data_IF_582990549985
#
_entry.id   IF_582990549985
#
_cell.length_a   1.000
_cell.length_b   1.000
_cell.length_c   1.000
_cell.angle_alpha   90.00
_cell.angle_beta   90.00
_cell.angle_gamma   90.00
#
_symmetry.space_group_name_H-M   'P 1'
#
loop_
_entity.id
_entity.type
_entity.pdbx_description
1 polymer ?
#
# COMPACT_ATOMS: atom_id res chain seq x y z
N UNK A 1 8.43 -30.42 14.87
CA UNK A 1 8.45 -29.65 16.16
C UNK A 1 7.27 -28.21 15.41
N UNK A 2 6.76 -27.33 16.38
CA UNK A 2 6.27 -25.93 16.00
C UNK A 2 6.20 -25.15 17.55
N UNK A 3 6.61 -24.23 17.14
CA UNK A 3 6.23 -22.76 18.28
C UNK A 3 5.01 -22.06 17.97
N UNK A 4 4.10 -22.33 19.03
CA UNK A 4 2.89 -21.60 18.13
C UNK A 4 2.73 -20.12 19.77
N UNK A 5 3.05 -19.22 19.54
CA UNK A 5 2.33 -18.32 20.78
C UNK A 5 1.18 -17.43 19.78
N UNK A 6 0.51 -18.16 21.19
CA UNK A 6 -1.49 -17.45 20.59
C UNK A 6 -1.17 -15.85 21.22
N UNK A 7 -2.76 -15.81 20.51
CA UNK A 7 -3.03 -14.47 20.81
C UNK A 7 -3.19 -13.48 21.93
N UNK A 8 -3.11 -12.36 21.98
CA UNK A 8 -3.05 -12.39 23.85
C UNK A 8 -1.81 -12.56 24.93
N UNK A 9 -0.84 -13.11 24.54
CA UNK A 9 0.19 -13.52 25.05
C UNK A 9 1.45 -12.34 25.25
N UNK A 10 1.98 -12.50 26.22
CA UNK A 10 3.26 -11.83 26.61
C UNK A 10 4.30 -12.33 27.02
N UNK A 11 5.31 -12.42 25.93
CA UNK A 11 6.31 -13.72 26.15
C UNK A 11 7.87 -12.96 26.01
N UNK A 12 8.69 -13.22 26.90
CA UNK A 12 9.88 -12.83 26.68
C UNK A 12 10.59 -14.01 26.95
N UNK A 13 11.81 -14.29 26.14
CA UNK A 13 12.62 -15.20 25.58
C UNK A 13 14.16 -14.89 25.55
N UNK A 14 15.02 -15.04 26.77
CA UNK A 14 16.16 -14.82 26.96
C UNK A 14 17.18 -15.45 27.01
N UNK A 15 17.88 -15.91 26.35
CA UNK A 15 19.35 -16.78 26.57
C UNK A 15 20.10 -15.56 27.21
N UNK A 16 20.39 -16.26 28.84
CA UNK A 16 21.67 -16.09 29.52
C UNK A 16 22.97 -16.16 29.95
N UNK A 17 23.24 -16.96 28.54
CA UNK A 17 24.63 -16.93 28.49
C UNK A 17 25.05 -17.15 27.19
N UNK A 18 26.15 -16.66 27.05
CA UNK A 18 26.83 -16.52 25.60
C UNK A 18 26.93 -17.35 24.79
N UNK A 19 26.30 -17.15 23.42
CA UNK A 19 26.29 -18.46 22.74
C UNK A 19 24.93 -19.08 22.26
N UNK A 20 23.30 -18.56 23.07
CA UNK A 20 22.62 -19.29 23.16
C UNK A 20 21.23 -18.29 22.17
N UNK A 21 20.49 -19.27 21.71
CA UNK A 21 19.35 -18.80 20.81
C UNK A 21 18.36 -18.19 21.95
N UNK A 22 17.64 -17.21 21.51
CA UNK A 22 16.28 -17.09 22.26
C UNK A 22 15.46 -18.15 21.98
N UNK A 23 14.85 -18.23 20.29
CA UNK A 23 13.74 -19.37 20.43
C UNK A 23 14.87 -20.14 19.47
N UNK A 24 14.78 -21.36 19.22
CA UNK A 24 15.26 -22.29 18.65
C UNK A 24 14.96 -23.46 17.81
N UNK A 25 13.73 -23.63 16.90
CA UNK A 25 12.99 -24.57 16.66
C UNK A 25 13.59 -25.46 15.76
N UNK A 26 13.74 -26.61 15.65
CA UNK A 26 14.70 -27.38 14.62
C UNK A 26 13.27 -28.60 13.66
N UNK A 27 13.56 -29.45 13.42
CA UNK A 27 13.17 -29.86 12.17
C UNK A 27 12.79 -31.43 13.33
N UNK A 28 12.23 -32.08 13.02
CA UNK A 28 12.49 -33.75 13.88
C UNK A 28 13.44 -34.14 12.86
N UNK A 29 13.95 -35.54 12.82
CA UNK A 29 14.62 -36.55 12.75
C UNK A 29 14.23 -36.83 11.08
N UNK A 30 13.14 -36.85 10.96
CA UNK A 30 11.98 -36.92 9.31
C UNK A 30 12.24 -36.10 8.25
N UNK A 31 12.62 -34.65 9.25
CA UNK A 31 12.77 -33.42 8.41
C UNK A 31 11.73 -32.38 8.47
N UNK A 32 10.64 -32.61 9.07
CA UNK A 32 9.19 -31.84 9.45
C UNK A 32 9.21 -30.81 10.43
N UNK A 33 8.58 -30.18 9.89
CA UNK A 33 8.21 -29.15 11.17
C UNK A 33 9.09 -27.51 11.17
N UNK A 34 9.61 -27.57 12.56
CA UNK A 34 10.42 -26.21 12.46
C UNK A 34 10.19 -25.02 12.70
N UNK A 35 8.34 -25.07 12.61
CA UNK A 35 8.00 -23.75 12.28
C UNK A 35 7.81 -23.33 13.40
N UNK A 36 7.62 -21.66 13.50
CA UNK A 36 7.39 -20.50 14.19
C UNK A 36 5.97 -19.62 13.93
N UNK A 37 5.03 -20.32 14.89
CA UNK A 37 3.60 -19.11 14.78
C UNK A 37 3.79 -17.80 15.58
N UNK A 38 3.42 -16.95 15.30
CA UNK A 38 3.15 -15.83 16.95
C UNK A 38 1.89 -15.05 15.98
N UNK A 39 0.55 -15.27 17.20
CA UNK A 39 -0.35 -14.59 16.79
C UNK A 39 -0.94 -13.66 17.38
N UNK A 40 -1.00 -12.36 17.04
CA UNK A 40 -1.35 -10.72 18.04
C UNK A 40 -0.76 -11.32 19.28
N UNK A 41 0.33 -11.01 19.52
CA UNK A 41 0.87 -11.40 20.55
C UNK A 41 1.89 -10.46 20.95
N UNK A 42 2.80 -10.04 22.41
CA UNK A 42 3.79 -8.90 22.34
C UNK A 42 4.98 -10.16 22.65
N UNK A 43 6.02 -10.40 21.97
CA UNK A 43 7.16 -11.23 21.82
C UNK A 43 8.29 -10.37 21.49
N UNK A 44 9.59 -10.54 23.05
CA UNK A 44 10.68 -9.93 22.72
C UNK A 44 11.64 -11.17 23.14
N UNK A 45 12.57 -11.24 21.90
CA UNK A 45 13.71 -12.36 22.38
C UNK A 45 14.85 -11.36 22.08
N UNK A 46 15.67 -12.20 23.46
CA UNK A 46 17.29 -11.32 23.09
C UNK A 46 18.33 -12.29 23.31
N UNK A 47 19.21 -12.18 22.39
CA UNK A 47 20.06 -14.00 22.65
C UNK A 47 21.41 -13.42 21.94
N UNK A 48 22.84 -13.70 22.30
CA UNK A 48 23.92 -13.92 21.42
C UNK A 48 23.61 -14.15 20.13
N UNK A 49 23.25 -15.94 19.98
CA UNK A 49 22.66 -15.97 18.60
C UNK A 49 21.64 -15.77 18.17
N UNK A 50 20.58 -16.39 17.17
CA UNK A 50 19.41 -15.86 16.99
C UNK A 50 18.44 -15.58 17.99
N UNK A 51 17.70 -14.28 17.92
CA UNK A 51 16.44 -14.13 18.87
C UNK A 51 15.42 -15.25 18.63
N UNK A 52 15.18 -15.32 17.47
CA UNK A 52 13.94 -16.68 16.40
C UNK A 52 14.88 -16.94 15.69
N UNK A 53 15.18 -18.38 15.88
CA UNK A 53 14.99 -19.40 14.72
C UNK A 53 14.47 -20.24 14.52
N UNK A 54 13.49 -20.09 13.31
CA UNK A 54 13.05 -21.49 12.29
C UNK A 54 13.54 -22.10 11.50
N UNK A 55 13.77 -23.48 11.86
CA UNK A 55 14.31 -24.63 10.62
C UNK A 55 13.01 -24.78 9.32
N UNK A 56 12.04 -24.27 9.74
CA UNK A 56 11.26 -24.72 9.15
C UNK A 56 10.45 -22.58 8.23
N UNK A 57 9.15 -22.20 8.62
CA UNK A 57 8.59 -21.39 8.59
C UNK A 57 8.66 -20.36 9.50
N UNK A 58 8.50 -18.56 9.35
CA UNK A 58 7.90 -18.12 10.84
C UNK A 58 7.12 -17.52 10.02
N UNK A 59 5.55 -17.21 10.71
CA UNK A 59 4.72 -16.17 10.50
C UNK A 59 4.37 -15.65 11.43
N UNK A 60 4.43 -14.16 11.40
CA UNK A 60 3.94 -13.07 12.76
C UNK A 60 2.66 -12.72 11.90
N UNK A 61 1.29 -13.11 12.65
CA UNK A 61 0.31 -12.56 11.96
C UNK A 61 -0.59 -11.31 13.65
N UNK A 62 -0.12 -10.48 13.19
CA UNK A 62 -0.50 -9.29 14.20
C UNK A 62 0.33 -9.06 15.44
N UNK A 63 0.38 -8.38 16.50
CA UNK A 63 1.08 -8.02 17.41
C UNK A 63 2.33 -7.54 17.36
N UNK A 64 3.04 -7.42 18.25
CA UNK A 64 4.58 -6.95 18.53
C UNK A 64 5.69 -7.67 18.40
N UNK A 65 6.57 -8.15 17.82
CA UNK A 65 7.66 -8.63 18.01
C UNK A 65 8.96 -7.74 17.67
N UNK A 66 9.77 -8.14 19.00
CA UNK A 66 10.97 -7.41 19.12
C UNK A 66 12.48 -8.23 19.50
N UNK A 67 13.46 -8.61 18.61
CA UNK A 67 14.20 -9.66 18.65
C UNK A 67 15.36 -8.77 18.29
N UNK A 68 16.37 -8.92 19.27
CA UNK A 68 17.90 -8.57 19.34
C UNK A 68 18.61 -9.91 19.45
N UNK A 69 19.81 -9.80 18.44
CA UNK A 69 20.70 -10.24 18.77
C UNK A 69 22.23 -9.57 19.07
N UNK A 70 23.05 -10.15 19.96
CA UNK A 70 24.28 -9.47 19.78
C UNK A 70 25.42 -9.52 18.82
N UNK A 71 25.49 -10.92 18.27
CA UNK A 71 26.56 -12.23 17.31
C UNK A 71 26.38 -11.97 16.52
N UNK A 72 24.79 -12.12 16.11
CA UNK A 72 23.95 -13.07 15.03
C UNK A 72 22.83 -12.11 14.40
N UNK A 73 21.89 -13.06 13.60
CA UNK A 73 20.46 -12.62 13.30
C UNK A 73 19.46 -12.89 14.26
N UNK A 74 18.82 -11.64 14.29
CA UNK A 74 17.82 -11.15 15.48
C UNK A 74 16.49 -11.84 14.96
N UNK A 75 16.12 -12.24 13.41
CA UNK A 75 15.51 -13.62 13.13
C UNK A 75 16.13 -14.13 11.85
N UNK A 76 16.31 -15.56 12.06
CA UNK A 76 16.42 -16.34 10.92
C UNK A 76 15.37 -17.50 10.80
N UNK A 77 15.36 -17.83 9.05
CA UNK A 77 14.33 -18.93 8.61
C UNK A 77 15.20 -20.31 8.09
N UNK A 78 15.14 -20.99 8.23
CA UNK A 78 15.67 -21.74 6.79
C UNK A 78 14.29 -21.97 5.53
N UNK A 79 13.47 -21.55 6.33
CA UNK A 79 12.04 -21.59 5.01
C UNK A 79 11.39 -20.09 4.86
N UNK A 80 10.17 -19.82 4.73
CA UNK A 80 9.70 -18.70 4.31
C UNK A 80 9.01 -18.15 5.72
N UNK A 81 9.60 -16.71 5.62
CA UNK A 81 9.07 -15.69 6.47
C UNK A 81 7.95 -15.09 5.46
N UNK A 82 6.29 -14.78 6.78
CA UNK A 82 5.19 -14.68 6.31
C UNK A 82 4.84 -12.94 7.78
N UNK A 83 5.14 -12.08 7.39
CA UNK A 83 4.34 -10.77 7.86
C UNK A 83 3.00 -10.33 7.80
N UNK A 84 1.80 -10.73 8.48
CA UNK A 84 0.93 -9.71 7.98
C UNK A 84 -0.09 -9.36 9.48
N UNK A 85 -1.24 -9.04 9.34
CA UNK A 85 -2.38 -9.12 10.24
C UNK A 85 -1.98 -7.31 10.81
N UNK A 86 -1.29 -6.54 10.67
CA UNK A 86 -0.88 -5.30 11.55
C UNK A 86 0.04 -5.29 12.27
N UNK A 87 0.93 -6.77 12.01
CA UNK A 87 2.11 -6.95 12.73
C UNK A 87 3.35 -5.73 13.01
N UNK A 88 3.99 -5.43 14.07
CA UNK A 88 4.85 -4.83 13.97
C UNK A 88 6.13 -5.55 14.37
N UNK A 89 7.39 -5.47 13.77
CA UNK A 89 8.61 -6.33 13.91
C UNK A 89 9.52 -5.37 13.79
N UNK A 90 10.37 -5.26 14.95
CA UNK A 90 11.42 -4.63 15.41
C UNK A 90 12.76 -5.64 16.15
N UNK A 91 13.90 -5.75 14.60
CA UNK A 91 14.82 -6.29 14.68
C UNK A 91 16.01 -5.47 14.89
N UNK A 92 17.23 -6.23 15.48
CA UNK A 92 18.46 -5.88 15.96
C UNK A 92 19.11 -6.88 15.79
N UNK A 93 20.14 -6.42 15.14
CA UNK A 93 21.40 -7.33 15.42
C UNK A 93 22.41 -7.43 13.92
N UNK A 94 23.42 -8.19 14.38
CA UNK A 94 24.49 -7.87 13.09
C UNK A 94 23.83 -8.57 11.42
N UNK A 95 23.04 -9.46 11.31
CA UNK A 95 21.75 -9.97 10.54
C UNK A 95 20.30 -9.72 11.07
N UNK A 96 20.02 -8.46 10.98
CA UNK A 96 19.09 -8.14 12.09
C UNK A 96 17.29 -9.39 11.24
N UNK A 97 17.23 -9.30 9.72
CA UNK A 97 16.22 -10.55 9.34
C UNK A 97 16.71 -10.93 8.49
N UNK A 98 16.28 -12.29 8.30
CA UNK A 98 16.89 -12.76 7.00
C UNK A 98 16.16 -14.56 7.13
N UNK A 99 16.24 -15.00 5.59
CA UNK A 99 16.11 -16.60 5.91
C UNK A 99 16.71 -17.05 4.18
N UNK A 100 16.37 -18.57 4.32
CA UNK A 100 16.69 -18.86 2.84
C UNK A 100 15.30 -18.96 1.90
N UNK A 101 14.37 -19.07 2.84
CA UNK A 101 13.14 -19.13 1.89
C UNK A 101 12.18 -17.47 1.31
N UNK A 102 11.15 -17.33 0.94
CA UNK A 102 10.90 -16.15 0.55
C UNK A 102 10.26 -15.75 1.72
N UNK A 103 10.72 -13.90 1.72
CA UNK A 103 10.01 -12.95 2.61
C UNK A 103 8.75 -12.30 2.05
N UNK A 104 7.82 -12.69 2.92
CA UNK A 104 6.35 -12.16 2.49
C UNK A 104 6.08 -11.32 3.51
N UNK A 105 5.65 -10.08 2.90
CA UNK A 105 4.74 -8.82 3.86
C UNK A 105 3.60 -8.48 2.99
N UNK A 106 2.13 -8.36 3.96
CA UNK A 106 0.92 -8.13 4.00
C UNK A 106 1.26 -6.92 4.74
N UNK A 107 0.03 -6.44 5.47
CA UNK A 107 0.16 -5.23 6.75
C UNK A 107 1.01 -5.41 7.09
N UNK A 108 2.02 -4.66 7.33
CA UNK A 108 2.80 -4.58 8.58
C UNK A 108 3.34 -3.50 8.61
N UNK A 109 4.51 -2.96 9.85
CA UNK A 109 5.37 -2.05 10.18
C UNK A 109 6.71 -3.18 11.00
N UNK A 110 7.93 -2.68 9.74
CA UNK A 110 9.08 -3.23 9.92
C UNK A 110 9.81 -2.43 10.14
N UNK A 111 11.37 -2.78 10.94
CA UNK A 111 11.92 -1.59 11.65
C UNK A 111 13.18 -2.28 12.08
N UNK A 112 13.93 -3.00 10.84
CA UNK A 112 15.23 -3.48 11.01
C UNK A 112 16.67 -3.08 11.23
N UNK A 113 17.22 -2.72 12.06
CA UNK A 113 18.31 -2.52 12.44
C UNK A 113 19.91 -3.05 12.55
N UNK A 114 20.63 -2.97 11.96
CA UNK A 114 22.37 -3.71 11.71
C UNK A 114 22.91 -2.04 12.93
N UNK A 115 23.43 -2.83 14.11
CA UNK A 115 24.28 -2.09 14.96
C UNK A 115 25.03 -2.76 14.77
N UNK A 116 25.99 -3.37 13.87
CA UNK A 116 27.24 -4.20 13.39
C UNK A 116 27.54 -2.78 13.08
N UNK A 117 29.24 -2.60 13.15
CA UNK A 117 29.84 -2.18 11.84
C UNK A 117 30.27 -2.30 10.66
N UNK A 118 29.79 -3.74 10.76
CA UNK A 118 30.39 -4.39 9.38
C UNK A 118 28.86 -3.56 8.31
N UNK A 119 29.13 -3.44 6.90
CA UNK A 119 28.26 -3.13 5.59
C UNK A 119 27.29 -4.10 5.77
N UNK A 120 26.27 -4.76 6.36
CA UNK A 120 25.54 -5.42 6.13
C UNK A 120 24.13 -5.44 5.91
N UNK A 121 23.10 -6.07 4.93
CA UNK A 121 22.16 -5.43 5.02
C UNK A 121 21.20 -5.74 6.21
N UNK A 122 20.44 -5.32 6.40
CA UNK A 122 19.30 -5.17 7.44
C UNK A 122 18.32 -6.53 7.60
N UNK A 123 18.20 -6.01 5.94
CA UNK A 123 17.45 -7.44 5.50
C UNK A 123 18.07 -8.01 4.59
N UNK A 124 18.45 -9.62 4.66
CA UNK A 124 18.80 -10.40 3.66
C UNK A 124 18.13 -10.50 2.13
N UNK A 125 16.74 -10.54 1.98
CA UNK A 125 15.72 -10.73 1.24
C UNK A 125 14.97 -9.55 0.94
N UNK A 126 14.66 -9.60 -0.30
CA UNK A 126 13.72 -8.39 -0.82
C UNK A 126 12.41 -8.42 -0.59
N UNK A 127 11.60 -8.09 0.49
CA UNK A 127 10.53 -8.16 0.57
C UNK A 127 9.57 -8.61 -0.56
N UNK A 128 8.52 -9.68 -0.49
CA UNK A 128 7.59 -9.50 -1.80
C UNK A 128 6.31 -8.56 -1.37
N UNK A 129 5.80 -7.86 -1.77
CA UNK A 129 4.61 -7.84 -0.86
C UNK A 129 3.52 -7.66 -1.93
N UNK A 130 2.07 -8.55 -1.21
CA UNK A 130 1.37 -9.37 -1.71
C UNK A 130 0.34 -8.79 -2.59
N UNK A 131 -0.07 -8.97 -3.57
CA UNK A 131 -1.25 -7.91 -4.39
C UNK A 131 -2.75 -7.78 -3.84
N UNK A 132 -3.02 -6.65 -3.62
CA UNK A 132 -3.90 -5.86 -2.46
C UNK A 132 -3.37 -5.29 -1.27
N UNK A 133 -2.11 -4.73 -1.32
CA UNK A 133 -1.41 -4.18 -0.38
C UNK A 133 -0.23 -3.44 -1.54
N UNK A 134 0.52 -2.62 -0.35
CA UNK A 134 0.77 -1.33 -0.96
C UNK A 134 1.96 -0.84 -0.13
N UNK A 135 3.63 -0.74 -0.64
CA UNK A 135 4.21 0.30 -0.04
C UNK A 135 4.10 1.65 0.73
N UNK A 136 3.62 1.95 1.68
CA UNK A 136 2.74 3.57 2.29
C UNK A 136 3.96 3.89 2.99
N UNK A 137 5.04 3.80 3.58
CA UNK A 137 5.77 4.34 4.31
C UNK A 137 7.66 3.33 4.13
N UNK A 138 9.03 4.10 3.70
CA UNK A 138 9.62 3.25 3.56
C UNK A 138 11.22 4.11 3.57
N UNK A 139 11.86 4.37 4.41
CA UNK A 139 13.06 4.80 5.05
C UNK A 139 13.99 4.13 5.22
N UNK A 140 15.76 4.34 4.49
CA UNK A 140 16.78 3.60 4.50
C UNK A 140 17.33 4.73 5.39
N UNK A 141 18.50 3.88 5.94
CA UNK A 141 19.99 4.58 6.38
C UNK A 141 21.07 3.32 5.17
N UNK A 142 21.98 4.73 4.70
CA UNK A 142 23.47 3.83 4.10
C UNK A 142 24.45 3.84 5.27
N UNK A 143 25.46 2.82 4.91
CA UNK A 143 26.96 2.90 5.54
C UNK A 143 27.10 4.35 5.93
N UNK A 144 26.60 5.30 5.16
CA UNK A 144 27.23 6.98 5.45
C UNK A 144 26.26 7.55 6.29
N UNK A 145 25.74 6.85 7.34
CA UNK A 145 24.33 7.51 8.07
C UNK A 145 23.56 8.27 7.28
N UNK A 146 23.31 8.23 6.37
CA UNK A 146 22.72 9.00 5.39
C UNK A 146 20.79 8.46 5.26
N UNK A 147 19.84 9.21 5.50
CA UNK A 147 18.55 8.37 5.52
C UNK A 147 17.79 8.73 3.87
N UNK A 148 17.65 7.64 3.47
CA UNK A 148 17.28 7.97 1.90
C UNK A 148 15.65 7.47 1.93
N UNK A 149 14.75 8.41 1.14
CA UNK A 149 13.33 7.52 0.95
C UNK A 149 13.05 6.63 -0.34
N UNK A 150 13.31 5.35 0.15
CA UNK A 150 12.66 4.25 -1.06
C UNK A 150 11.50 4.29 -1.38
N UNK A 151 10.03 4.95 -1.05
CA UNK A 151 9.08 4.64 -1.98
C UNK A 151 9.53 4.90 -2.93
N UNK A 152 10.13 5.66 -3.54
CA UNK A 152 10.08 5.62 -5.29
C UNK A 152 11.15 4.46 -5.75
N UNK A 153 11.34 4.29 -4.73
CA UNK A 153 12.46 3.43 -5.61
C UNK A 153 12.48 1.58 -5.32
N UNK A 154 11.01 1.51 -4.76
CA UNK A 154 10.55 0.05 -4.76
C UNK A 154 11.35 -0.92 -3.58
N UNK A 155 10.75 -2.12 -3.29
CA UNK A 155 11.68 -3.29 -2.33
C UNK A 155 12.44 -3.92 -2.56
N UNK A 156 12.83 -3.60 -4.08
CA UNK A 156 14.58 -4.08 -4.64
C UNK A 156 15.42 -3.45 -4.28
N UNK A 157 15.37 -2.43 -3.53
CA UNK A 157 16.82 -1.59 -2.45
C UNK A 157 16.93 -2.23 -1.27
N UNK A 158 16.30 -2.76 -0.91
CA UNK A 158 16.01 -3.02 0.51
C UNK A 158 17.20 -3.33 1.11
N UNK A 159 17.56 -4.70 0.19
CA UNK A 159 18.57 -5.55 0.51
C UNK A 159 20.56 -4.44 0.70
N UNK A 160 20.05 -3.52 0.28
CA UNK A 160 21.19 -2.57 0.01
C UNK A 160 21.85 -1.68 1.49
N UNK A 161 21.01 -1.45 2.26
CA UNK A 161 21.24 -0.81 3.56
C UNK A 161 21.09 -1.42 4.64
N UNK A 162 21.57 -0.47 5.60
CA UNK A 162 22.13 -1.07 6.91
C UNK A 162 20.97 -0.99 7.90
N UNK A 163 20.10 -0.21 7.75
CA UNK A 163 18.80 0.13 8.40
C UNK A 163 17.62 0.49 7.82
N UNK A 164 16.34 -0.67 7.77
CA UNK A 164 15.40 -0.26 6.70
C UNK A 164 14.12 -0.46 7.84
N UNK A 165 13.23 0.94 7.40
CA UNK A 165 11.90 1.08 8.27
C UNK A 165 10.83 1.12 7.40
N UNK A 166 9.87 0.21 7.04
CA UNK A 166 9.05 0.22 5.79
C UNK A 166 7.58 -0.05 6.73
N UNK A 167 6.64 0.24 5.97
CA UNK A 167 4.71 -0.05 6.64
C UNK A 167 4.70 -0.47 5.08
N UNK A 168 3.84 -1.53 5.18
CA UNK A 168 2.80 -1.73 4.49
C UNK A 168 1.70 -1.94 4.82
N UNK A 169 0.42 -1.55 3.28
CA UNK A 169 -1.23 -1.15 4.19
C UNK A 169 -1.72 -2.14 3.59
N UNK A 170 -3.12 -2.52 3.16
CA UNK A 170 -3.96 -3.60 2.63
C UNK A 170 -4.40 -2.04 1.81
N UNK A 171 -4.75 -2.12 0.52
CA UNK A 171 -4.97 -1.29 -0.76
C UNK A 171 -6.55 -2.26 -1.66
N UNK A 172 -7.26 -1.54 -1.59
CA UNK A 172 -9.16 -1.62 -1.93
C UNK A 172 -8.70 -1.04 -3.98
N UNK A 173 -9.64 -2.32 -4.82
CA UNK A 173 -9.86 -1.10 -6.45
C UNK A 173 -11.08 -0.46 -5.97
N UNK A 174 -10.73 0.59 -6.32
CA UNK A 174 -11.91 1.72 -6.46
C UNK A 174 -11.79 2.05 -8.06
N UNK A 175 -13.21 1.76 -8.39
CA UNK A 175 -13.60 2.28 -9.87
C UNK A 175 -15.06 3.13 -9.80
N UNK A 176 -14.79 3.81 -11.23
CA UNK A 176 -15.62 5.54 -11.36
C UNK A 176 -16.73 4.93 -12.31
N UNK A 177 -17.78 4.73 -11.85
CA UNK A 177 -18.62 4.63 -13.17
C UNK A 177 -19.08 6.58 -13.42
N UNK A 178 -19.00 7.02 -14.75
CA UNK A 178 -19.73 8.76 -15.19
C UNK A 178 -21.09 8.59 -15.55
N UNK A 179 -21.87 9.34 -15.43
CA UNK A 179 -22.87 8.87 -15.99
C UNK A 179 -23.83 10.69 -16.48
N UNK A 180 -23.87 10.48 -18.21
CA UNK A 180 -24.50 10.16 -18.84
C UNK A 180 -23.14 9.12 -19.70
N UNK A 181 -23.84 8.40 -20.22
CA UNK A 181 -22.05 7.31 -20.87
C UNK A 181 -21.87 8.38 -22.52
N UNK A 182 -22.75 9.23 -22.81
CA UNK A 182 -22.01 9.69 -23.87
C UNK A 182 -21.29 11.28 -23.74
N UNK A 183 -20.93 11.21 -22.12
CA UNK A 183 -19.70 12.38 -22.10
C UNK A 183 -18.56 12.50 -23.01
N UNK A 184 -18.07 13.37 -22.72
CA UNK A 184 -16.89 13.07 -23.68
C UNK A 184 -15.59 14.24 -23.02
N UNK A 185 -14.43 13.73 -22.66
CA UNK A 185 -12.89 14.67 -22.30
C UNK A 185 -13.39 14.28 -20.12
N UNK A 186 -13.97 12.89 -20.30
CA UNK A 186 -14.13 12.77 -19.04
C UNK A 186 -12.85 12.87 -18.30
N UNK A 187 -12.67 13.42 -17.19
CA UNK A 187 -11.69 13.41 -16.39
C UNK A 187 -11.65 12.91 -14.64
N UNK A 188 -11.44 12.37 -14.00
CA UNK A 188 -11.34 11.96 -12.88
C UNK A 188 -10.44 12.21 -12.02
N UNK A 189 -10.09 12.84 -10.45
CA UNK A 189 -9.46 13.41 -9.90
C UNK A 189 -9.69 12.46 -8.83
N UNK A 190 -9.04 11.87 -7.90
CA UNK A 190 -8.76 11.51 -6.22
C UNK A 190 -7.68 12.04 -5.98
N UNK A 191 -8.16 12.99 -4.62
CA UNK A 191 -7.06 13.81 -3.78
C UNK A 191 -6.23 14.63 -4.44
N UNK A 192 -6.83 15.02 -5.90
CA UNK A 192 -6.20 16.07 -7.00
C UNK A 192 -5.42 15.47 -7.53
N UNK A 193 -4.96 14.34 -8.31
CA UNK A 193 -4.47 13.14 -8.92
C UNK A 193 -5.53 12.59 -9.58
N UNK A 194 -4.89 12.87 -11.50
CA UNK A 194 -6.13 12.45 -12.33
C UNK A 194 -6.02 10.75 -12.07
N UNK A 195 -6.99 10.04 -12.14
CA UNK A 195 -7.11 8.54 -12.39
C UNK A 195 -7.51 8.19 -13.64
N UNK A 196 -7.02 7.12 -14.11
CA UNK A 196 -7.48 6.28 -15.78
C UNK A 196 -7.93 4.84 -15.17
N UNK A 197 -9.46 4.50 -15.52
CA UNK A 197 -9.63 3.52 -15.06
C UNK A 197 -10.17 3.25 -13.37
N UNK A 198 -9.39 2.09 -12.82
CA UNK A 198 -9.41 2.18 -11.52
C UNK A 198 -8.09 2.55 -10.62
N UNK A 199 -8.61 2.88 -9.03
CA UNK A 199 -7.33 3.17 -8.40
C UNK A 199 -7.52 2.47 -7.19
N UNK A 200 -5.82 1.80 -7.01
CA UNK A 200 -6.07 1.27 -5.53
C UNK A 200 -5.93 1.98 -4.18
N UNK A 201 -6.90 2.35 -3.39
CA UNK A 201 -6.50 3.07 -2.06
C UNK A 201 -7.05 2.50 -0.76
N UNK A 202 -6.08 2.74 0.12
CA UNK A 202 -6.53 2.69 1.41
C UNK A 202 -8.22 2.57 2.15
N UNK A 203 -8.04 1.84 3.12
CA UNK A 203 -9.57 2.37 3.73
C UNK A 203 -9.30 3.59 4.17
N UNK A 204 -9.98 4.91 3.91
CA UNK A 204 -10.61 6.09 4.28
C UNK A 204 -11.75 6.61 3.54
N UNK A 205 -11.33 8.17 3.83
CA UNK A 205 -12.07 8.82 3.01
C UNK A 205 -11.38 10.17 2.51
N UNK A 206 -11.75 9.90 0.61
CA UNK A 206 -11.05 10.94 -0.13
C UNK A 206 -11.83 11.89 -1.23
N UNK A 207 -11.20 13.41 -1.19
CA UNK A 207 -11.98 13.94 -2.11
C UNK A 207 -11.82 13.39 -4.22
N UNK A 208 -12.78 13.66 -4.02
CA UNK A 208 -13.24 13.61 -5.51
C UNK A 208 -13.63 14.56 -6.69
N UNK A 209 -12.93 15.05 -7.72
CA UNK A 209 -13.12 15.55 -8.71
C UNK A 209 -13.37 15.17 -10.16
N UNK A 210 -14.86 15.75 -10.58
CA UNK A 210 -15.04 15.07 -12.02
C UNK A 210 -15.37 16.28 -12.88
N UNK A 211 -14.58 16.05 -14.53
CA UNK A 211 -15.00 17.15 -14.86
C UNK A 211 -15.02 16.64 -16.46
N UNK A 212 -15.83 17.43 -17.62
CA UNK A 212 -15.95 16.56 -18.62
C UNK A 212 -16.54 17.52 -19.33
N UNK A 213 -16.86 17.94 -20.65
CA UNK A 213 -17.11 19.01 -21.28
C UNK A 213 -18.19 18.95 -21.66
N UNK A 214 -18.81 20.20 -21.48
CA UNK A 214 -20.20 21.22 -21.24
C UNK A 214 -21.06 20.75 -20.38
N UNK A 215 -20.30 20.22 -19.50
CA UNK A 215 -20.67 19.54 -18.09
C UNK A 215 -20.40 20.47 -16.49
N UNK A 216 -21.61 20.99 -15.72
CA UNK A 216 -20.74 21.39 -14.34
C UNK A 216 -19.99 20.34 -13.51
N UNK A 217 -18.58 21.02 -13.41
CA UNK A 217 -17.70 20.03 -12.09
C UNK A 217 -18.36 19.69 -10.88
N UNK A 218 -18.10 18.13 -11.01
CA UNK A 218 -18.25 17.75 -9.98
C UNK A 218 -17.26 17.37 -8.97
N UNK A 219 -18.15 17.92 -7.54
CA UNK A 219 -16.70 17.65 -6.54
C UNK A 219 -17.75 17.01 -5.21
N UNK A 220 -17.42 15.87 -4.71
CA UNK A 220 -17.60 14.83 -3.60
C UNK A 220 -16.63 14.40 -3.01
N UNK A 221 -17.17 13.07 -1.96
CA UNK A 221 -15.86 12.33 -1.53
C UNK A 221 -16.41 10.73 -2.01
N UNK A 222 -15.36 9.62 -1.81
CA UNK A 222 -15.56 9.06 -1.72
C UNK A 222 -14.76 7.84 -0.48
N UNK A 223 -15.68 7.23 0.41
CA UNK A 223 -15.25 6.13 1.17
C UNK A 223 -14.96 4.88 0.73
N UNK A 224 -13.85 4.36 1.40
CA UNK A 224 -13.28 3.22 1.38
C UNK A 224 -13.03 2.30 2.00
N UNK A 225 -13.97 1.32 2.66
CA UNK A 225 -13.94 0.56 3.57
C UNK A 225 -13.28 -0.91 3.55
N UNK A 226 -12.82 -1.29 4.89
CA UNK A 226 -11.86 -2.82 4.52
C UNK A 226 -12.99 -3.50 4.56
N UNK A 227 -13.74 -3.70 4.76
CA UNK A 227 -15.23 -5.04 4.91
C UNK A 227 -15.71 -4.74 3.15
N UNK A 228 -15.34 -4.19 2.19
CA UNK A 228 -15.48 -4.32 0.69
C UNK A 228 -14.18 -5.00 -0.03
N UNK A 229 -14.25 -5.41 -0.62
CA UNK A 229 -13.00 -6.22 -1.29
C UNK A 229 -13.27 -4.97 -2.97
N UNK A 230 -13.87 -4.43 -3.25
CA UNK A 230 -13.71 -3.47 -4.43
C UNK A 230 -14.59 -2.71 -3.98
N UNK A 231 -14.59 -1.16 -4.51
CA UNK A 231 -15.55 -0.23 -4.55
C UNK A 231 -15.74 0.68 -5.72
N UNK A 232 -17.12 0.87 -5.88
CA UNK A 232 -17.62 1.61 -6.95
C UNK A 232 -18.34 2.60 -6.55
N UNK A 233 -18.11 4.05 -7.57
CA UNK A 233 -18.34 5.28 -7.22
C UNK A 233 -19.23 5.92 -8.54
N UNK A 234 -20.84 6.10 -8.08
CA UNK A 234 -21.57 6.20 -9.48
C UNK A 234 -21.29 8.38 -9.24
N UNK A 235 -21.59 8.18 -10.48
CA UNK A 235 -21.03 9.62 -10.13
C UNK A 235 -21.81 10.05 -11.23
N UNK A 236 -23.35 11.09 -11.20
CA UNK A 236 -24.01 11.97 -12.28
C UNK A 236 -23.70 12.91 -12.28
N UNK A 237 -23.16 13.34 -13.91
CA UNK A 237 -23.15 14.64 -14.03
C UNK A 237 -23.92 15.59 -14.97
N UNK A 238 -24.06 16.67 -14.44
CA UNK A 238 -25.73 17.42 -15.33
C UNK A 238 -24.72 18.61 -16.21
N UNK A 239 -25.30 18.36 -17.36
CA UNK A 239 -24.79 19.46 -18.18
C UNK A 239 -25.10 21.12 -18.36
N UNK A 240 -24.62 21.77 -18.65
CA UNK A 240 -24.20 23.28 -18.76
C UNK A 240 -25.48 23.51 -19.52
N UNK A 241 -26.63 24.46 -18.68
CA UNK A 241 -27.75 24.28 -19.95
C UNK A 241 -27.30 25.70 -20.74
N UNK A 242 -27.04 25.53 -21.87
CA UNK A 242 -26.82 26.65 -23.10
C UNK A 242 -27.52 28.37 -22.31
N UNK A 243 -27.19 29.00 -21.53
CA UNK A 243 -27.95 30.51 -21.97
C UNK A 243 -28.64 30.03 -23.36
N UNK A 244 -29.36 30.56 -23.65
CA UNK A 244 -29.93 30.87 -25.59
C UNK A 244 -28.93 32.15 -25.96
N UNK A 245 -28.04 31.49 -26.60
CA UNK A 245 -27.38 32.47 -27.68
C UNK A 245 -27.97 33.07 -28.27
N UNK A 246 -29.06 34.09 -27.98
CA UNK A 246 -30.01 34.82 -28.99
C UNK A 246 -28.92 35.50 -30.46
N UNK A 247 -28.88 34.68 -31.24
CA UNK A 247 -28.02 35.05 -32.20
C UNK A 247 -28.87 35.78 -32.99
N UNK A 248 -28.92 36.90 -33.07
CA UNK A 248 -29.79 38.04 -34.22
C UNK A 248 -28.67 38.19 -35.24
N UNK A 249 -29.36 37.39 -36.21
CA UNK A 249 -28.61 37.42 -37.78
C UNK A 249 -29.85 38.38 -38.36
N UNK A 250 -28.78 40.00 -38.56
CA UNK A 250 -29.27 40.99 -39.11
C UNK A 250 -29.23 40.49 -40.47
N UNK A 251 -30.29 40.20 -40.75
CA UNK A 251 -30.88 39.96 -42.24
C UNK A 251 -31.38 41.26 -43.23
N UNK A 252 -31.16 41.70 -44.27
CA UNK A 252 -31.36 42.36 -45.21
C UNK A 252 -32.65 41.65 -46.15
N UNK A 253 -33.69 42.38 -45.73
CA UNK A 253 -34.55 41.65 -46.75
C UNK A 253 -34.74 42.84 -47.58
N UNK A 254 -34.04 42.06 -48.99
CA UNK A 254 -34.10 43.11 -50.30
C UNK A 254 -35.37 43.00 -51.05
N UNK A 255 -36.80 43.23 -50.83
CA UNK A 255 -37.88 43.31 -51.75
C UNK A 255 -37.88 43.66 -53.09
N UNK A 256 -37.71 43.10 -54.28
CA UNK A 256 -37.56 43.20 -55.68
C UNK A 256 -38.86 43.58 -55.77
N UNK A 257 -39.55 44.76 -56.24
CA UNK A 257 -41.05 44.79 -56.97
C UNK A 257 -40.76 44.61 -58.00
N UNK A 258 -41.46 43.43 -58.48
CA UNK A 258 -41.52 43.06 -60.03
C UNK A 258 -43.36 42.78 -60.25
N UNK A 259 -43.85 44.06 -60.64
CA UNK A 259 -45.22 43.95 -60.73
C UNK A 259 -45.86 45.19 -59.77
N UNK A 260 -47.19 45.43 -59.83
CA UNK A 260 -47.96 46.36 -59.22
C UNK A 260 -48.44 45.49 -58.03
N UNK A 261 -47.74 46.01 -57.00
CA UNK A 261 -48.60 45.23 -55.34
C UNK A 261 -49.19 46.07 -55.10
N UNK A 262 -50.32 44.95 -55.03
CA UNK A 262 -51.99 44.93 -54.69
C UNK A 262 -51.73 46.21 -53.23
N UNK A 263 -51.88 47.58 -53.09
CA UNK A 263 -51.31 48.37 -51.91
C UNK A 263 -52.27 48.06 -50.53
N UNK A 264 -53.74 47.09 -50.61
CA UNK A 264 -54.17 46.28 -49.45
C UNK A 264 -54.18 45.23 -48.81
N UNK A 265 -52.51 44.70 -49.67
CA UNK A 265 -51.93 43.35 -49.17
C UNK A 265 -50.73 43.26 -48.49
N UNK A 266 -50.43 44.13 -47.02
CA UNK A 266 -49.58 43.96 -46.21
C UNK A 266 -48.37 42.89 -46.58
N UNK A 267 -47.87 42.62 -46.47
CA UNK A 267 -46.63 41.31 -46.17
C UNK A 267 -45.97 41.69 -45.21
N UNK A 268 -46.14 40.41 -44.10
CA UNK A 268 -45.80 40.39 -42.88
C UNK A 268 -44.60 39.26 -42.86
#
# INVERSE_FOLDING_TARGET
PRLKIVTGADVTLKATQDERNGAFIWKDNEGNGGDIEIAASKVKATSYYPGLYAAGNLTVDGGEVSCTSTADSAIWTQGDILIKGGAKVTTDGRYPMGGNGTFTVEEAEIDAKNTNAENIPAISDVPVITDGYKLTYAKAVDSEETEIDLLSSGTQYFASYKNVHFITKAVYPVSFVVTPDDLTNVVVKVNGQEVTGSVNLEAGTYPIEVTADNCEAYSGNITVTADAATHTQTISMTYLTADYIKIEVPFKLTVKKTGEMDPSKEAF
#
